data_IF_519100991463
#
_entry.id   IF_519100991463
#
_cell.length_a   1.000
_cell.length_b   1.000
_cell.length_c   1.000
_cell.angle_alpha   90.00
_cell.angle_beta   90.00
_cell.angle_gamma   90.00
#
_symmetry.space_group_name_H-M   'P 1'
#
loop_
_entity.id
_entity.type
_entity.pdbx_description
1 polymer ?
#
# COMPACT_ATOMS: atom_id res chain seq x y z
N UNK A 1 2.91 -7.06 -8.11
CA UNK A 1 1.93 -6.25 -6.95
C UNK A 1 2.11 -7.26 -5.85
N UNK A 2 2.24 -6.49 -4.89
CA UNK A 2 2.20 -6.71 -3.82
C UNK A 2 0.65 -7.17 -3.01
N UNK A 3 -0.38 -6.94 -3.66
CA UNK A 3 -1.71 -7.48 -2.90
C UNK A 3 -2.88 -7.89 -4.06
N UNK A 4 -3.72 -8.69 -3.77
CA UNK A 4 -4.71 -9.17 -4.64
C UNK A 4 -6.24 -8.15 -4.52
N UNK A 5 -6.77 -8.29 -5.63
CA UNK A 5 -8.10 -7.65 -5.38
C UNK A 5 -9.01 -7.77 -4.27
N UNK A 6 -9.15 -9.37 -4.02
CA UNK A 6 -9.61 -9.80 -2.69
C UNK A 6 -9.64 -9.42 -1.13
N UNK A 7 -8.19 -9.05 -1.33
CA UNK A 7 -7.58 -8.21 -0.05
C UNK A 7 -8.35 -6.58 0.31
N UNK A 8 -8.12 -6.38 -0.91
CA UNK A 8 -8.88 -4.85 -0.83
C UNK A 8 -9.46 -4.73 -1.04
N UNK A 9 -10.85 -5.50 -1.77
CA UNK A 9 -12.33 -5.92 -1.69
C UNK A 9 -12.84 -5.86 0.29
N UNK A 10 -12.06 -6.96 0.64
CA UNK A 10 -12.31 -7.50 1.94
C UNK A 10 -12.00 -6.04 2.88
N UNK A 11 -10.71 -5.39 2.69
CA UNK A 11 -10.63 -4.04 3.46
C UNK A 11 -11.40 -3.04 3.11
N UNK A 12 -11.81 -2.67 2.50
CA UNK A 12 -13.04 -1.95 1.78
C UNK A 12 -14.02 -2.15 2.73
N UNK A 13 -15.08 -3.40 2.29
CA UNK A 13 -16.08 -3.76 3.13
C UNK A 13 -15.81 -3.48 4.36
N UNK A 14 -14.46 -3.62 5.45
CA UNK A 14 -14.46 -3.31 6.35
C UNK A 14 -14.54 -1.49 7.36
N UNK A 15 -14.21 -0.77 6.11
CA UNK A 15 -14.56 0.34 5.77
C UNK A 15 -15.86 0.98 5.67
N UNK A 16 -16.96 0.26 5.42
CA UNK A 16 -17.99 0.31 5.53
C UNK A 16 -18.46 0.81 4.40
N UNK A 17 -17.81 0.83 3.28
CA UNK A 17 -17.75 1.44 1.56
C UNK A 17 -18.39 -0.08 0.62
N UNK A 18 -19.37 0.47 -0.62
CA UNK A 18 -19.76 -0.33 -1.13
C UNK A 18 -18.40 -0.50 -2.40
N UNK A 19 -18.76 -1.43 -2.59
CA UNK A 19 -17.65 -2.13 -3.24
C UNK A 19 -17.69 -1.55 -4.73
N UNK A 20 -16.71 -0.61 -5.06
CA UNK A 20 -16.38 -0.17 -6.27
C UNK A 20 -16.94 -1.03 -7.50
N UNK A 21 -18.14 -0.90 -8.38
CA UNK A 21 -18.38 -1.71 -9.17
C UNK A 21 -17.39 -1.82 -10.70
N UNK A 22 -16.68 -3.01 -10.37
CA UNK A 22 -15.60 -3.39 -11.62
C UNK A 22 -16.51 -3.41 -12.68
N UNK A 23 -17.01 -2.96 -13.57
CA UNK A 23 -17.76 -2.67 -14.57
C UNK A 23 -17.25 -2.16 -15.57
N UNK A 24 -17.11 -3.11 -16.80
CA UNK A 24 -16.15 -2.26 -18.23
C UNK A 24 -16.07 -0.78 -18.64
N UNK A 25 -17.51 0.07 -17.71
CA UNK A 25 -17.65 1.22 -18.37
C UNK A 25 -16.83 2.24 -16.91
N UNK A 26 -16.23 1.34 -15.77
CA UNK A 26 -15.60 2.52 -14.49
C UNK A 26 -14.14 2.56 -15.07
N UNK A 27 -13.70 4.01 -15.12
CA UNK A 27 -12.87 4.59 -15.75
C UNK A 27 -11.64 4.20 -14.51
N UNK A 28 -12.09 3.84 -13.43
CA UNK A 28 -11.14 3.19 -12.31
C UNK A 28 -11.26 2.02 -11.82
N UNK A 29 -10.30 0.99 -11.88
CA UNK A 29 -10.55 -0.75 -11.31
C UNK A 29 -9.76 -0.66 -9.97
N UNK A 30 -9.94 -1.69 -8.95
CA UNK A 30 -9.29 -1.97 -8.11
C UNK A 30 -8.15 -2.61 -8.09
N UNK A 31 -8.04 -3.06 -9.41
CA UNK A 31 -6.14 -3.63 -10.19
C UNK A 31 -5.54 -2.39 -10.02
N UNK A 32 -6.28 -1.19 -10.93
CA UNK A 32 -5.14 0.26 -10.75
C UNK A 32 -4.94 0.79 -9.59
N UNK A 33 -5.63 0.75 -8.63
CA UNK A 33 -5.42 0.90 -7.54
C UNK A 33 -4.66 0.05 -6.85
N UNK A 34 -4.36 -0.86 -7.03
CA UNK A 34 -3.25 -2.00 -6.61
C UNK A 34 -1.70 -2.14 -7.41
N UNK A 35 -2.20 -1.51 -8.41
CA UNK A 35 -0.55 -1.12 -9.32
C UNK A 35 -0.36 -0.03 -8.81
N UNK A 36 -1.33 1.23 -8.74
CA UNK A 36 -0.16 2.16 -8.41
C UNK A 36 0.05 2.49 -7.03
N UNK A 37 -0.64 1.77 -5.94
CA UNK A 37 0.05 1.56 -4.76
C UNK A 37 1.58 0.14 -4.71
N UNK A 38 1.44 -0.53 -5.49
CA UNK A 38 2.55 -1.46 -5.77
C UNK A 38 3.72 -0.72 -6.21
N UNK A 39 3.36 0.39 -7.47
CA UNK A 39 4.54 1.22 -7.61
C UNK A 39 5.02 1.91 -6.57
N UNK A 40 4.49 2.49 -5.49
CA UNK A 40 4.40 3.49 -4.64
C UNK A 40 6.09 2.86 -3.53
N UNK A 41 5.59 1.47 -3.08
CA UNK A 41 5.68 0.59 -2.25
C UNK A 41 7.28 0.36 -3.31
N UNK A 42 7.12 -0.68 -4.55
CA UNK A 42 8.55 -0.58 -5.05
C UNK A 42 9.58 0.66 -5.15
N UNK A 43 8.90 1.69 -5.33
CA UNK A 43 10.10 2.66 -4.90
C UNK A 43 11.26 2.82 -3.64
N UNK A 44 10.19 2.27 -2.64
CA UNK A 44 10.96 1.36 -1.58
C UNK A 44 11.89 0.40 -1.01
N UNK A 45 10.91 -0.46 -1.26
CA UNK A 45 11.35 -1.97 -1.54
C UNK A 45 12.33 -2.37 -2.63
N UNK A 46 12.71 -1.82 -4.11
CA UNK A 46 13.51 -2.02 -5.07
C UNK A 46 14.83 -1.38 -4.80
N UNK A 47 14.38 -0.24 -4.14
CA UNK A 47 15.57 0.44 -4.02
C UNK A 47 16.45 0.22 -2.74
N UNK A 48 16.07 -0.26 -1.60
CA UNK A 48 16.67 -0.36 -0.64
C UNK A 48 16.97 -2.03 -0.22
N UNK A 49 15.70 -3.30 -0.85
CA UNK A 49 15.95 -4.12 -0.53
C UNK A 49 15.67 -5.24 -1.73
N UNK A 50 15.97 -6.24 -1.66
CA UNK A 50 15.20 -7.25 -2.53
C UNK A 50 14.25 -7.30 -2.64
N UNK A 51 13.46 -7.85 -4.01
CA UNK A 51 11.92 -7.58 -4.26
C UNK A 51 12.18 -9.47 -3.70
N UNK A 52 10.79 -9.49 -3.01
CA UNK A 52 10.61 -10.77 -2.54
C UNK A 52 10.17 -11.52 -3.05
N UNK A 53 10.75 -12.82 -3.47
CA UNK A 53 10.03 -13.78 -4.10
C UNK A 53 8.34 -14.20 -3.45
N UNK A 54 8.13 -14.14 -2.29
CA UNK A 54 6.97 -14.06 -1.03
C UNK A 54 6.57 -13.00 -0.59
N UNK A 55 5.12 -12.13 -1.05
CA UNK A 55 5.19 -10.99 -0.18
C UNK A 55 5.28 -10.62 0.98
N UNK A 56 5.98 -10.10 2.02
CA UNK A 56 5.75 -9.99 3.23
C UNK A 56 4.90 -9.43 3.62
N UNK A 57 3.80 -9.45 5.18
CA UNK A 57 2.63 -9.47 5.68
C UNK A 57 2.72 -7.68 5.68
N UNK A 58 3.95 -7.19 6.27
CA UNK A 58 3.42 -5.47 6.29
C UNK A 58 3.46 -5.06 4.95
N UNK A 59 4.35 -5.42 3.52
CA UNK A 59 4.36 -4.85 2.98
C UNK A 59 2.65 -5.14 1.74
N UNK A 60 2.46 -6.21 2.16
CA UNK A 60 1.06 -6.61 1.41
C UNK A 60 0.13 -5.85 2.54
N UNK A 61 -0.03 -5.32 3.54
CA UNK A 61 -0.46 -4.83 4.17
C UNK A 61 -0.96 -3.30 3.90
N UNK A 62 0.14 -2.61 3.98
CA UNK A 62 0.56 -1.31 3.46
C UNK A 62 -0.05 -1.02 1.85
N UNK A 63 0.29 -1.98 1.16
CA UNK A 63 -0.37 -1.99 -0.34
C UNK A 63 -1.86 -2.07 -0.61
N UNK A 64 -1.94 -2.84 0.69
CA UNK A 64 -3.75 -2.71 0.51
C UNK A 64 -3.99 -1.53 1.07
N UNK A 65 -3.86 -0.78 2.40
CA UNK A 65 -4.22 0.50 2.70
C UNK A 65 -3.84 1.64 1.68
N UNK A 66 -2.99 1.31 0.88
CA UNK A 66 -2.71 2.22 -0.22
C UNK A 66 -3.44 2.30 -1.45
N UNK A 67 -4.22 0.99 -2.21
CA UNK A 67 -5.02 0.89 -2.94
C UNK A 67 -6.54 1.18 -2.44
N UNK A 68 -6.74 0.89 -1.30
CA UNK A 68 -7.91 1.16 -0.38
C UNK A 68 -8.18 2.78 -0.67
N UNK A 69 -6.90 3.44 -0.21
CA UNK A 69 -6.66 4.84 -0.58
C UNK A 69 -7.64 5.71 -1.48
N UNK A 70 -6.53 5.16 -2.63
CA UNK A 70 -7.30 5.38 -3.87
C UNK A 70 -8.21 4.69 -4.19
N UNK A 71 -8.86 3.95 -3.78
CA UNK A 71 -10.18 3.66 -4.74
C UNK A 71 -11.10 4.62 -3.68
N UNK A 72 -10.64 5.14 -2.49
CA UNK A 72 -11.74 5.52 -2.04
C UNK A 72 -11.64 6.92 -2.48
N UNK A 73 -10.42 8.00 -3.07
CA UNK A 73 -9.95 9.08 -3.31
C UNK A 73 -10.66 9.03 -4.88
N UNK A 74 -11.13 8.48 -5.66
CA UNK A 74 -12.01 8.15 -6.70
C UNK A 74 -13.13 8.05 -6.88
N UNK A 75 -14.07 7.40 -5.55
CA UNK A 75 -15.21 7.60 -5.01
C UNK A 75 -15.73 8.88 -4.56
N UNK A 76 -15.00 9.82 -3.95
CA UNK A 76 -14.91 11.04 -3.15
C UNK A 76 -15.14 11.99 -4.56
N UNK A 77 -13.98 12.00 -5.44
CA UNK A 77 -13.90 12.68 -6.80
C UNK A 77 -15.16 12.98 -7.44
N UNK A 78 -16.10 11.18 -7.78
CA UNK A 78 -16.94 11.10 -8.15
C UNK A 78 -18.36 11.84 -8.03
N UNK A 79 -18.31 11.73 -6.61
CA UNK A 79 -19.17 11.98 -5.35
C UNK A 79 -19.03 14.32 -5.29
N UNK A 80 -18.21 14.47 -5.95
CA UNK A 80 -17.68 16.31 -5.70
C UNK A 80 -17.39 16.62 -4.10
N UNK A 81 -17.33 15.14 -3.55
CA UNK A 81 -17.15 15.37 -2.06
C UNK A 81 -15.17 15.55 -1.67
N UNK A 82 -15.12 16.28 -0.92
CA UNK A 82 -13.41 16.29 -0.76
C UNK A 82 -13.22 15.15 0.25
N UNK A 83 -11.57 14.34 -0.03
CA UNK A 83 -11.32 13.20 0.54
C UNK A 83 -11.18 13.49 1.72
N UNK A 84 -11.78 12.34 2.55
CA UNK A 84 -12.26 12.44 3.83
C UNK A 84 -11.29 12.30 4.85
N UNK A 85 -10.94 12.77 5.90
CA UNK A 85 -10.12 12.64 7.01
C UNK A 85 -9.50 11.25 7.17
N UNK A 86 -10.61 10.75 7.65
CA UNK A 86 -9.80 8.64 7.62
C UNK A 86 -9.25 8.48 6.29
N UNK A 87 -9.22 8.46 5.36
CA UNK A 87 -8.90 8.09 4.33
C UNK A 87 -7.67 8.69 4.06
N UNK A 88 -7.53 10.36 4.49
CA UNK A 88 -6.01 11.29 4.68
C UNK A 88 -5.17 10.29 5.54
N UNK A 89 -6.00 9.58 6.65
CA UNK A 89 -5.26 9.09 7.53
C UNK A 89 -4.51 7.73 8.03
N UNK A 90 -5.41 6.97 6.70
CA UNK A 90 -4.92 5.82 6.38
C UNK A 90 -3.60 6.05 5.32
N UNK A 91 -3.85 6.69 4.54
CA UNK A 91 -2.52 7.07 3.48
C UNK A 91 -1.69 7.87 4.00
N UNK A 92 -1.86 8.48 4.69
CA UNK A 92 -0.30 9.22 5.84
C UNK A 92 0.15 8.33 6.51
N UNK A 93 -0.65 7.03 7.16
CA UNK A 93 0.05 5.77 7.90
C UNK A 93 0.71 4.56 7.20
N UNK A 94 0.15 5.15 5.78
CA UNK A 94 1.17 3.35 5.07
C UNK A 94 2.10 4.17 4.68
N UNK A 95 2.07 5.42 4.45
CA UNK A 95 3.66 6.02 3.81
C UNK A 95 4.59 6.19 5.25
N UNK A 96 3.85 7.00 6.27
CA UNK A 96 5.35 6.97 6.98
C UNK A 96 5.59 5.44 7.50
N UNK A 97 4.38 4.32 7.50
CA UNK A 97 5.35 3.01 7.75
C UNK A 97 6.09 2.45 6.76
N UNK A 98 6.04 2.75 5.33
CA UNK A 98 7.24 2.37 4.30
C UNK A 98 8.05 3.67 4.42
N UNK A 99 8.25 4.66 4.98
CA UNK A 99 9.43 5.48 5.69
C UNK A 99 10.81 4.99 6.98
N UNK A 100 9.25 3.81 7.36
CA UNK A 100 10.01 3.83 9.14
C UNK A 100 10.64 2.05 8.34
N UNK A 101 10.35 1.57 7.95
CA UNK A 101 10.34 0.46 7.27
C UNK A 101 12.01 0.64 5.98
N UNK A 102 11.77 1.49 5.04
CA UNK A 102 13.11 2.17 4.55
C UNK A 102 14.16 2.39 5.55
N UNK A 103 13.75 3.09 6.75
CA UNK A 103 15.23 4.05 7.60
C UNK A 103 15.29 2.24 8.87
N UNK A 104 14.66 1.34 8.53
CA UNK A 104 15.08 -0.12 9.36
C UNK A 104 14.78 0.59 10.38
N UNK A 105 13.90 1.07 11.10
CA UNK A 105 13.59 1.13 11.94
C UNK A 105 11.82 0.17 12.67
N UNK A 106 11.52 -0.53 11.21
CA UNK A 106 10.24 -1.48 11.39
C UNK A 106 10.71 -2.52 10.52
N UNK A 107 11.20 -3.74 10.84
CA UNK A 107 11.04 -5.21 10.18
C UNK A 107 9.96 -4.80 9.25
N UNK A 108 10.62 -5.66 7.99
CA UNK A 108 9.51 -5.98 6.82
C UNK A 108 9.73 -7.10 6.48
N UNK A 109 10.16 -7.92 7.16
CA UNK A 109 11.22 -9.57 6.63
C UNK A 109 11.14 -9.44 5.01
N UNK A 110 12.41 -8.10 5.00
CA UNK A 110 12.83 -8.03 3.58
C UNK A 110 14.13 -8.57 3.70
N UNK A 111 15.00 -8.47 2.66
CA UNK A 111 16.22 -8.88 2.61
C UNK A 111 16.64 -7.71 1.92
N UNK A 112 18.34 -6.86 2.41
CA UNK A 112 18.75 -5.56 2.14
C UNK A 112 19.46 -6.43 0.87
N UNK A 113 19.74 -5.77 -0.40
CA UNK A 113 20.57 -5.67 -1.77
C UNK A 113 21.44 -6.35 -1.69
N UNK A 114 22.49 -5.62 -0.87
CA UNK A 114 24.31 -5.42 -0.70
C UNK A 114 24.30 -5.78 1.05
N UNK A 115 25.79 -5.80 1.33
CA UNK A 115 25.96 -5.64 2.83
C UNK A 115 26.20 -4.34 3.29
N UNK A 116 25.79 -3.79 2.99
CA UNK A 116 25.25 -2.53 3.65
C UNK A 116 24.22 -2.28 4.87
N UNK A 117 24.66 -2.42 5.71
CA UNK A 117 23.45 -2.03 6.61
C UNK A 117 22.49 -1.18 6.18
N UNK A 118 21.28 -1.31 5.98
CA UNK A 118 20.05 -0.17 6.32
C UNK A 118 20.25 0.01 7.52
N UNK A 119 20.76 1.43 8.19
CA UNK A 119 21.20 1.64 8.95
C UNK A 119 20.58 1.27 10.42
N UNK A 120 21.44 0.76 11.33
CA UNK A 120 20.92 0.07 12.96
C UNK A 120 20.62 -1.69 12.60
N UNK A 121 21.43 -2.68 12.20
CA UNK A 121 21.48 -3.92 12.62
C UNK A 121 23.13 -4.15 13.70
N UNK A 122 22.75 -2.78 14.78
CA UNK A 122 24.19 -3.78 15.74
C UNK A 122 22.88 -4.42 17.13
N UNK A 123 21.84 -5.09 17.30
CA UNK A 123 21.74 -5.82 18.23
C UNK A 123 22.94 -5.89 19.30
N UNK A 124 23.14 -5.28 20.50
CA UNK A 124 23.80 -5.06 22.07
C UNK A 124 23.68 -6.60 21.93
#
# INVERSE_FOLDING_TARGET
MYAGIQDVRKALRGIGEEVIPDTSESRFSIEQAILKASRMVDLVVSCNFQVPDLVPLPIREITVDLACSFCLEYVFQEQGDSWCQQVQNLYKRSLDMLREIRDGRISADLLPRSGVPSGLWVAS
#
